data_IF_493258830345
#
_entry.id   IF_493258830345
#
_cell.length_a   1.000
_cell.length_b   1.000
_cell.length_c   1.000
_cell.angle_alpha   90.00
_cell.angle_beta   90.00
_cell.angle_gamma   90.00
#
_symmetry.space_group_name_H-M   'P 1'
#
loop_
_entity.id
_entity.type
_entity.pdbx_description
1 polymer ?
#
# COMPACT_ATOMS: atom_id res chain seq x y z
N UNK A 1 -55.17 -4.29 -22.90
CA UNK A 1 -54.33 -4.99 -23.00
C UNK A 1 -52.46 -4.64 -23.36
N UNK A 2 -52.40 -4.60 -21.86
CA UNK A 2 -51.14 -3.78 -21.80
C UNK A 2 -50.15 -4.61 -21.00
N UNK A 3 -49.06 -4.64 -22.06
CA UNK A 3 -48.26 -5.32 -21.46
C UNK A 3 -47.08 -5.17 -20.09
N UNK A 4 -47.85 -4.25 -19.23
CA UNK A 4 -46.95 -3.20 -18.44
C UNK A 4 -46.96 -4.04 -17.04
N UNK A 5 -47.57 -5.47 -16.66
CA UNK A 5 -47.82 -6.03 -15.47
C UNK A 5 -46.69 -7.11 -15.30
N UNK A 6 -46.12 -7.31 -16.37
CA UNK A 6 -44.78 -8.56 -15.81
C UNK A 6 -43.50 -8.13 -15.25
N UNK A 7 -43.45 -7.25 -14.68
CA UNK A 7 -42.52 -6.68 -14.31
C UNK A 7 -41.90 -6.74 -12.47
N UNK A 8 -43.04 -7.53 -12.14
CA UNK A 8 -43.04 -7.56 -10.51
C UNK A 8 -43.01 -8.77 -10.22
N UNK A 9 -42.22 -9.81 -10.43
CA UNK A 9 -41.60 -11.01 -10.04
C UNK A 9 -40.56 -11.37 -10.41
N UNK A 10 -39.27 -10.93 -10.25
CA UNK A 10 -37.82 -11.50 -10.76
C UNK A 10 -38.21 -12.38 -9.91
N UNK A 11 -37.59 -14.02 -9.92
CA UNK A 11 -37.38 -15.09 -8.98
C UNK A 11 -36.00 -14.22 -7.93
N UNK A 12 -36.17 -14.36 -6.88
CA UNK A 12 -35.17 -14.02 -6.24
C UNK A 12 -33.59 -14.91 -6.21
N UNK A 13 -33.91 -16.28 -7.22
CA UNK A 13 -32.89 -16.96 -7.54
C UNK A 13 -31.86 -16.37 -8.71
N UNK A 14 -33.15 -15.90 -9.74
CA UNK A 14 -32.50 -14.83 -10.75
C UNK A 14 -31.64 -14.05 -10.37
N UNK A 15 -31.98 -12.96 -9.48
CA UNK A 15 -31.66 -11.70 -8.77
C UNK A 15 -30.13 -12.24 -8.52
N UNK A 16 -29.95 -13.40 -7.36
CA UNK A 16 -28.66 -13.73 -6.82
C UNK A 16 -28.10 -14.09 -7.79
N UNK A 17 -27.88 -14.79 -8.85
CA UNK A 17 -27.00 -15.34 -9.88
C UNK A 17 -27.16 -14.01 -10.96
N UNK A 18 -27.63 -13.06 -10.88
CA UNK A 18 -26.99 -12.07 -11.71
C UNK A 18 -26.03 -11.23 -10.93
N UNK A 19 -26.08 -10.91 -9.41
CA UNK A 19 -25.29 -10.58 -8.41
C UNK A 19 -24.37 -11.01 -8.67
N UNK A 20 -24.33 -12.37 -8.26
CA UNK A 20 -23.19 -12.78 -7.99
C UNK A 20 -21.94 -12.98 -9.44
N UNK A 21 -23.03 -13.39 -10.50
CA UNK A 21 -21.63 -12.85 -11.96
C UNK A 21 -21.22 -11.46 -11.91
N UNK A 22 -21.85 -10.60 -11.71
CA UNK A 22 -21.31 -9.22 -11.52
C UNK A 22 -20.35 -8.98 -10.52
N UNK A 23 -20.31 -9.52 -9.40
CA UNK A 23 -19.45 -9.65 -8.48
C UNK A 23 -17.89 -10.36 -8.88
N UNK A 24 -18.15 -11.47 -9.43
CA UNK A 24 -17.07 -12.43 -9.75
C UNK A 24 -16.90 -11.02 -11.07
N UNK A 25 -17.23 -10.74 -12.10
CA UNK A 25 -16.68 -9.87 -12.90
C UNK A 25 -15.81 -8.76 -12.38
N UNK A 26 -16.12 -7.89 -11.59
CA UNK A 26 -15.40 -6.94 -10.79
C UNK A 26 -14.07 -7.54 -9.90
N UNK A 27 -14.84 -8.23 -9.49
CA UNK A 27 -13.61 -9.35 -8.65
C UNK A 27 -12.39 -9.04 -9.31
N UNK A 28 -12.52 -9.91 -10.64
CA UNK A 28 -11.49 -10.40 -11.08
C UNK A 28 -10.66 -8.53 -11.98
N UNK A 29 -11.28 -7.77 -12.53
CA UNK A 29 -11.27 -6.48 -12.79
C UNK A 29 -10.21 -5.92 -11.58
N UNK A 30 -10.86 -5.95 -10.54
CA UNK A 30 -9.64 -5.11 -9.18
C UNK A 30 -8.61 -5.94 -9.08
N UNK A 31 -8.61 -7.60 -9.36
CA UNK A 31 -7.12 -7.93 -9.34
C UNK A 31 -6.21 -7.57 -10.43
N UNK A 32 -6.59 -6.86 -11.57
CA UNK A 32 -5.86 -5.97 -12.20
C UNK A 32 -5.11 -5.08 -12.44
N UNK A 33 -6.01 -4.03 -11.49
CA UNK A 33 -5.63 -2.67 -11.14
C UNK A 33 -4.44 -2.78 -10.11
N UNK A 34 -3.10 -1.74 -10.64
CA UNK A 34 -2.32 -1.23 -10.29
C UNK A 34 -1.75 -0.71 -9.21
N UNK A 35 -3.14 0.24 -8.95
CA UNK A 35 -3.05 1.51 -7.90
C UNK A 35 -3.69 1.52 -7.21
N UNK A 36 -3.97 1.92 -6.22
CA UNK A 36 -5.06 1.78 -4.49
C UNK A 36 -6.29 3.04 -5.32
N UNK A 37 -6.06 3.74 -5.82
CA UNK A 37 -6.84 4.86 -6.82
C UNK A 37 -7.98 4.48 -7.62
N UNK A 38 -7.23 3.20 -8.51
CA UNK A 38 -8.12 2.55 -9.50
C UNK A 38 -8.99 1.68 -8.68
N UNK A 39 -8.64 1.01 -7.22
CA UNK A 39 -10.10 0.22 -6.62
C UNK A 39 -10.65 0.83 -6.44
N UNK A 40 -10.35 2.24 -5.91
CA UNK A 40 -11.70 2.93 -4.97
C UNK A 40 -12.46 3.51 -6.18
N UNK A 41 -12.16 3.99 -7.39
CA UNK A 41 -12.34 4.65 -7.99
C UNK A 41 -13.73 3.28 -8.88
N UNK A 42 -12.98 2.01 -9.55
CA UNK A 42 -13.96 0.89 -9.97
C UNK A 42 -14.78 0.72 -9.19
N UNK A 43 -14.69 0.66 -7.43
CA UNK A 43 -15.51 0.23 -6.32
C UNK A 43 -16.79 1.30 -6.38
N UNK A 44 -16.40 2.28 -6.35
CA UNK A 44 -18.07 3.90 -6.37
C UNK A 44 -18.68 2.97 -8.02
N UNK A 45 -17.92 2.85 -8.95
CA UNK A 45 -18.86 2.52 -10.43
C UNK A 45 -19.61 1.79 -9.96
N UNK A 46 -18.62 0.03 -9.63
CA UNK A 46 -19.66 -1.15 -9.48
C UNK A 46 -20.53 -1.71 -8.50
N UNK A 47 -20.45 -0.97 -7.37
CA UNK A 47 -21.45 -0.99 -6.10
C UNK A 47 -22.92 -0.71 -6.41
N UNK A 48 -23.03 0.70 -7.09
CA UNK A 48 -24.35 0.71 -7.54
C UNK A 48 -24.93 -0.05 -8.76
N UNK A 49 -23.88 -0.55 -8.97
CA UNK A 49 -24.55 -1.64 -10.43
C UNK A 49 -25.18 -2.55 -10.17
N UNK A 50 -24.17 -3.83 -9.47
CA UNK A 50 -24.80 -4.86 -9.01
C UNK A 50 -25.60 -5.26 -7.51
N UNK A 51 -25.73 -4.28 -7.04
CA UNK A 51 -26.39 -3.96 -5.28
C UNK A 51 -27.63 -3.33 -5.54
N UNK A 52 -28.78 -3.96 -5.14
CA UNK A 52 -29.92 -3.60 -5.37
C UNK A 52 -30.30 -2.10 -4.80
N UNK A 53 -31.30 -1.61 -5.24
CA UNK A 53 -31.64 -0.49 -4.02
C UNK A 53 -30.42 0.74 -4.37
N UNK A 54 -29.32 0.39 -5.47
CA UNK A 54 -28.24 1.29 -5.94
C UNK A 54 -27.95 2.48 -5.28
N UNK A 55 -27.19 1.79 -3.58
CA UNK A 55 -26.60 2.73 -2.47
C UNK A 55 -25.71 3.41 -3.50
N UNK A 56 -24.86 4.36 -2.49
CA UNK A 56 -23.73 5.01 -2.65
C UNK A 56 -22.83 4.90 -1.96
N UNK A 57 -22.02 4.44 -2.24
CA UNK A 57 -20.84 3.75 -1.70
C UNK A 57 -19.31 4.67 -0.98
N UNK A 58 -19.12 4.62 -0.39
CA UNK A 58 -17.69 5.10 0.71
C UNK A 58 -16.49 4.21 0.40
N UNK A 59 -15.84 4.02 0.43
CA UNK A 59 -14.49 3.13 0.71
C UNK A 59 -13.57 4.20 2.03
N UNK A 60 -12.99 3.21 2.51
CA UNK A 60 -12.46 3.73 3.69
C UNK A 60 -10.86 2.81 3.85
N UNK A 61 -9.39 2.63 3.57
CA UNK A 61 -8.52 2.37 3.72
C UNK A 61 -8.01 2.16 5.22
N UNK A 62 -7.95 1.22 5.52
CA UNK A 62 -7.11 0.77 6.79
C UNK A 62 -5.59 0.45 6.90
N UNK A 63 -4.98 1.78 7.01
CA UNK A 63 -3.51 1.59 7.12
C UNK A 63 -2.76 1.58 8.63
N UNK A 64 -2.11 0.97 8.69
CA UNK A 64 -1.01 0.97 10.10
C UNK A 64 -1.79 1.25 11.18
N UNK A 65 -3.58 0.59 11.26
CA UNK A 65 -4.32 0.94 12.06
C UNK A 65 -5.26 2.24 12.31
N UNK A 66 -5.02 2.76 11.14
CA UNK A 66 -5.75 4.21 10.72
C UNK A 66 -6.77 3.90 9.77
N UNK A 67 -7.74 4.99 9.41
CA UNK A 67 -9.01 4.50 8.82
C UNK A 67 -8.94 5.95 8.28
N UNK A 68 -9.10 5.92 6.79
CA UNK A 68 -9.12 6.98 5.53
C UNK A 68 -10.25 6.67 5.17
N UNK A 69 -10.77 7.68 4.23
CA UNK A 69 -11.30 7.27 3.52
C UNK A 69 -10.73 7.73 1.82
N UNK A 70 -10.82 6.71 1.24
CA UNK A 70 -10.05 6.86 -0.35
C UNK A 70 -10.97 7.19 -1.37
N UNK A 71 -12.26 7.38 -1.55
CA UNK A 71 -13.19 8.07 -2.41
C UNK A 71 -14.56 7.63 -1.66
N UNK A 72 -15.74 8.34 -2.05
CA UNK A 72 -17.03 8.60 -1.68
C UNK A 72 -17.71 8.78 -2.78
N UNK A 73 -18.86 8.67 -3.25
CA UNK A 73 -20.00 8.76 -3.95
C UNK A 73 -21.32 9.57 -3.03
N UNK A 74 -20.78 9.28 -1.51
CA UNK A 74 -21.69 10.33 -0.44
C UNK A 74 -21.39 12.12 -0.67
N UNK A 75 -22.39 12.64 -0.64
CA UNK A 75 -22.28 14.35 -0.97
C UNK A 75 -21.65 14.90 0.23
N UNK A 76 -20.70 15.77 0.38
CA UNK A 76 -19.58 15.89 1.30
C UNK A 76 -18.59 15.32 2.12
N UNK A 77 -18.14 14.09 1.55
CA UNK A 77 -17.44 13.05 1.61
C UNK A 77 -16.42 12.68 0.33
N UNK A 78 -15.14 13.40 1.20
CA UNK A 78 -14.12 13.37 0.21
C UNK A 78 -12.60 12.32 0.19
N UNK A 79 -11.74 12.25 -0.67
CA UNK A 79 -10.18 11.03 -0.31
C UNK A 79 -9.57 11.98 0.92
N UNK A 80 -9.00 11.12 1.91
CA UNK A 80 -8.24 11.61 3.55
C UNK A 80 -9.39 12.20 4.57
N UNK A 81 -10.58 12.45 4.46
CA UNK A 81 -11.54 12.64 5.45
C UNK A 81 -11.73 11.50 6.53
N UNK A 82 -12.03 11.80 7.56
CA UNK A 82 -12.45 10.38 8.75
C UNK A 82 -13.55 9.66 8.20
N UNK A 83 -13.25 8.67 8.34
CA UNK A 83 -14.52 7.41 8.17
C UNK A 83 -15.35 8.00 8.97
N UNK A 84 -17.18 7.96 8.33
CA UNK A 84 -18.28 7.88 9.84
C UNK A 84 -18.32 6.48 11.20
N UNK A 85 -19.11 7.26 11.67
CA UNK A 85 -19.03 6.51 12.85
C UNK A 85 -19.32 4.78 12.89
N UNK A 86 -20.03 4.73 11.67
CA UNK A 86 -20.45 3.15 11.51
C UNK A 86 -19.36 2.39 10.78
N UNK A 87 -18.42 3.33 10.11
CA UNK A 87 -17.74 2.32 9.71
C UNK A 87 -16.35 2.45 10.27
N UNK A 88 -16.24 3.20 11.44
CA UNK A 88 -15.67 2.73 12.54
C UNK A 88 -15.81 1.94 13.77
N UNK A 89 -17.20 2.10 13.56
CA UNK A 89 -17.61 0.58 14.52
C UNK A 89 -16.95 -0.26 13.81
N UNK A 90 -17.41 -0.78 12.77
CA UNK A 90 -16.90 -2.00 11.52
C UNK A 90 -15.77 -2.48 11.61
N UNK A 91 -14.86 -1.32 11.97
CA UNK A 91 -13.11 -1.75 11.47
C UNK A 91 -12.68 -2.10 13.23
N UNK A 92 -13.75 -1.25 14.08
CA UNK A 92 -13.10 -1.98 16.06
C UNK A 92 -13.73 -3.30 16.14
N UNK A 93 -15.08 -3.63 15.22
CA UNK A 93 -15.73 -5.51 15.79
C UNK A 93 -15.40 -5.89 14.96
N UNK A 94 -15.11 -5.79 13.58
CA UNK A 94 -14.77 -6.79 12.36
C UNK A 94 -15.71 -6.97 11.57
N UNK A 95 -17.55 -6.98 12.33
CA UNK A 95 -18.53 -7.50 12.33
C UNK A 95 -18.83 -6.44 11.00
N UNK A 96 -19.90 -6.80 10.02
CA UNK A 96 -20.53 -5.98 9.40
C UNK A 96 -21.74 -5.17 9.90
N UNK A 97 -21.81 -3.82 9.79
CA UNK A 97 -22.67 -3.53 10.86
C UNK A 97 -23.38 -2.38 9.94
N UNK A 98 -24.75 -2.68 10.50
CA UNK A 98 -26.05 -2.12 9.72
C UNK A 98 -26.37 -1.03 10.83
N UNK A 99 -26.60 0.13 9.78
CA UNK A 99 -28.29 0.96 10.85
C UNK A 99 -29.04 1.12 9.91
N UNK A 100 -30.30 1.51 10.43
CA UNK A 100 -31.65 1.67 10.13
C UNK A 100 -32.25 3.10 10.02
N UNK A 101 -33.31 3.63 9.76
CA UNK A 101 -34.01 4.44 10.10
C UNK A 101 -35.27 3.75 10.72
N UNK A 102 -36.35 4.45 11.58
CA UNK A 102 -37.67 3.57 11.92
C UNK A 102 -38.12 3.18 10.84
N UNK A 103 -39.05 2.27 11.05
CA UNK A 103 -39.73 1.70 9.73
C UNK A 103 -39.53 0.69 8.65
N UNK A 104 -37.31 0.97 8.80
CA UNK A 104 -37.37 -0.01 7.72
C UNK A 104 -36.61 -1.07 8.51
N UNK A 105 -37.43 -2.41 7.77
CA UNK A 105 -36.98 -3.98 8.07
C UNK A 105 -35.55 -4.20 7.94
N UNK A 106 -34.63 -4.84 9.07
CA UNK A 106 -33.63 -5.58 9.00
C UNK A 106 -34.13 -7.04 8.70
N UNK A 107 -34.09 -7.81 7.45
CA UNK A 107 -34.85 -9.38 7.26
C UNK A 107 -33.66 -10.25 7.54
N UNK A 108 -32.01 -9.90 7.62
CA UNK A 108 -30.89 -10.63 7.46
C UNK A 108 -30.74 -10.73 9.15
N UNK A 109 -30.47 -11.14 9.58
CA UNK A 109 -29.48 -11.37 11.20
C UNK A 109 -28.54 -12.22 11.10
N UNK A 110 -27.58 -12.46 11.46
CA UNK A 110 -26.33 -13.38 11.51
C UNK A 110 -25.68 -12.96 12.61
N UNK A 111 -24.16 -13.50 13.18
CA UNK A 111 -23.85 -13.56 14.49
C UNK A 111 -22.83 -12.78 13.70
N UNK A 112 -22.28 -12.48 12.69
CA UNK A 112 -21.56 -11.35 11.83
C UNK A 112 -21.88 -10.11 11.56
N UNK A 113 -23.64 -10.31 11.94
CA UNK A 113 -24.42 -9.11 11.37
C UNK A 113 -24.47 -8.00 13.05
N UNK A 114 -23.61 -7.00 13.32
CA UNK A 114 -24.62 -5.75 14.44
C UNK A 114 -25.11 -5.23 13.69
N UNK A 115 -26.19 -4.87 14.20
CA UNK A 115 -27.41 -4.16 13.98
C UNK A 115 -27.01 -2.81 15.07
N UNK A 116 -26.91 -1.60 14.77
CA UNK A 116 -26.87 -0.22 15.70
C UNK A 116 -27.98 0.36 15.64
N UNK A 117 -28.73 0.92 16.84
CA UNK A 117 -29.57 2.17 16.59
C UNK A 117 -28.61 3.30 16.35
N UNK A 118 -29.56 4.15 15.04
CA UNK A 118 -29.50 5.34 14.88
C UNK A 118 -29.37 6.43 16.00
N UNK A 119 -29.76 6.33 17.13
CA UNK A 119 -29.34 7.25 18.57
C UNK A 119 -27.78 6.92 19.08
N UNK A 120 -27.46 5.90 19.00
CA UNK A 120 -26.11 5.53 19.34
C UNK A 120 -24.72 5.91 17.65
N UNK A 121 -25.47 6.16 16.80
CA UNK A 121 -24.40 6.65 15.83
C UNK A 121 -24.44 8.09 14.89
N UNK A 122 -23.75 8.93 16.05
CA UNK A 122 -23.88 10.41 15.30
C UNK A 122 -24.18 10.30 13.59
N UNK A 123 -25.40 11.08 12.94
CA UNK A 123 -25.13 11.66 11.38
C UNK A 123 -25.73 10.36 10.80
N UNK A 124 -25.98 9.00 11.39
CA UNK A 124 -26.11 7.68 10.41
C UNK A 124 -27.59 7.19 10.84
N UNK A 125 -28.17 6.58 10.10
CA UNK A 125 -27.86 6.13 8.87
C UNK A 125 -28.08 7.23 7.92
N UNK A 126 -27.25 7.42 6.98
CA UNK A 126 -26.98 8.40 5.89
C UNK A 126 -28.38 8.35 4.46
N UNK A 127 -29.68 8.21 4.92
CA UNK A 127 -30.95 8.19 4.05
C UNK A 127 -31.87 6.61 5.12
N UNK A 128 -32.38 5.94 4.77
CA UNK A 128 -32.77 5.07 5.30
C UNK A 128 -32.31 4.05 5.88
N UNK A 129 -30.89 3.37 5.27
CA UNK A 129 -30.02 2.40 5.53
C UNK A 129 -28.87 3.23 5.14
N UNK A 130 -27.97 2.48 5.92
CA UNK A 130 -26.28 2.34 6.13
C UNK A 130 -25.57 1.19 6.33
N UNK A 131 -24.86 0.41 5.67
CA UNK A 131 -24.12 -0.40 5.92
C UNK A 131 -22.98 -0.28 5.96
N UNK A 132 -21.87 -0.70 6.85
CA UNK A 132 -20.61 -0.90 6.97
C UNK A 132 -19.87 -2.26 6.82
N UNK A 133 -19.38 -2.93 5.42
CA UNK A 133 -18.84 -3.94 5.73
C UNK A 133 -17.36 -4.20 5.59
N UNK A 134 -16.57 -4.76 6.83
CA UNK A 134 -15.18 -4.53 7.18
C UNK A 134 -14.36 -5.80 6.39
N UNK A 135 -12.94 -5.54 6.37
CA UNK A 135 -12.07 -6.79 5.67
C UNK A 135 -10.79 -6.25 6.52
N UNK A 136 -10.41 -7.09 7.19
CA UNK A 136 -9.36 -6.64 8.03
C UNK A 136 -8.22 -7.78 8.48
N UNK A 137 -7.05 -7.21 7.83
CA UNK A 137 -5.62 -8.17 8.14
C UNK A 137 -5.22 -7.44 9.37
N UNK A 138 -4.44 -8.54 10.37
CA UNK A 138 -4.08 -8.01 12.01
C UNK A 138 -2.77 -8.94 11.54
N UNK A 139 -1.24 -8.32 11.56
CA UNK A 139 0.04 -8.57 11.29
C UNK A 139 0.71 -7.92 12.72
N UNK A 140 1.82 -8.31 12.70
CA UNK A 140 2.81 -7.31 13.75
C UNK A 140 3.11 -5.89 12.92
N UNK A 141 2.83 -5.91 12.03
CA UNK A 141 2.86 -4.96 11.49
C UNK A 141 1.42 -3.78 11.80
N UNK A 142 0.59 -4.10 12.18
CA UNK A 142 -0.56 -3.51 12.59
C UNK A 142 -2.06 -3.97 11.39
N UNK A 143 -3.19 -3.29 11.80
CA UNK A 143 -4.17 -3.48 11.13
C UNK A 143 -4.37 -3.02 9.74
N UNK A 144 -4.53 -3.55 8.46
CA UNK A 144 -4.47 -3.30 7.18
C UNK A 144 -5.71 -4.07 6.44
N UNK A 145 -6.43 -3.20 5.75
CA UNK A 145 -7.71 -3.79 4.48
C UNK A 145 -8.28 -2.93 4.30
N UNK A 146 -9.92 -2.85 4.26
CA UNK A 146 -10.63 -1.55 3.89
C UNK A 146 -12.13 -1.74 4.58
N UNK A 147 -12.86 -0.61 4.53
CA UNK A 147 -14.12 -0.89 5.00
C UNK A 147 -15.09 -0.31 4.07
N UNK A 148 -16.18 -1.33 3.49
CA UNK A 148 -16.75 -0.13 2.51
C UNK A 148 -18.55 -0.13 3.21
N UNK A 149 -18.71 1.41 2.70
CA UNK A 149 -19.67 1.49 3.50
C UNK A 149 -21.01 1.80 2.12
N UNK A 150 -22.11 1.29 2.49
CA UNK A 150 -23.12 1.94 1.28
C UNK A 150 -24.53 2.45 2.09
N UNK A 151 -24.87 3.21 1.76
CA UNK A 151 -26.02 4.41 2.04
C UNK A 151 -26.92 4.07 0.74
N UNK A 152 -27.97 4.02 1.57
CA UNK A 152 -29.38 3.82 0.48
C UNK A 152 -30.75 4.64 1.21
N UNK A 153 -30.87 6.14 -0.04
CA UNK A 153 -31.77 6.77 0.21
C UNK A 153 -33.32 6.41 0.75
N UNK A 154 -33.47 5.07 -0.04
CA UNK A 154 -34.92 5.06 -0.26
C UNK A 154 -34.98 3.03 0.39
N UNK A 155 -34.22 2.70 1.22
CA UNK A 155 -35.11 1.18 0.84
C UNK A 155 -35.44 0.77 1.79
N UNK A 156 -36.46 0.07 2.14
CA UNK A 156 -37.64 -0.02 2.97
C UNK A 156 -37.82 -1.24 3.88
N UNK A 157 -36.87 -2.52 2.79
CA UNK A 157 -36.49 -3.63 3.71
C UNK A 157 -34.87 -3.89 3.18
N UNK A 158 -34.00 -4.52 4.26
CA UNK A 158 -32.65 -5.25 3.91
C UNK A 158 -32.44 -6.63 4.34
N UNK A 159 -32.16 -6.90 3.20
CA UNK A 159 -32.16 -8.60 3.03
C UNK A 159 -31.23 -8.91 2.84
N UNK A 160 -30.50 -10.54 2.59
CA UNK A 160 -29.58 -11.13 2.50
C UNK A 160 -28.75 -10.74 1.46
N UNK A 161 -29.34 -10.43 0.06
CA UNK A 161 -29.26 -9.95 -0.76
C UNK A 161 -28.39 -8.73 -1.44
N UNK A 162 -28.76 -8.23 0.00
CA UNK A 162 -27.74 -6.67 0.03
C UNK A 162 -26.82 -6.77 1.03
N UNK A 163 -26.89 -7.74 1.47
CA UNK A 163 -25.97 -7.92 2.85
C UNK A 163 -24.29 -8.55 2.51
N UNK A 164 -24.63 -9.92 1.70
CA UNK A 164 -23.53 -10.69 1.26
C UNK A 164 -22.93 -10.45 -0.03
N UNK A 165 -23.38 -9.77 -0.90
CA UNK A 165 -22.47 -9.24 -1.80
C UNK A 165 -22.01 -7.83 -1.62
N UNK A 166 -22.17 -7.07 -0.35
CA UNK A 166 -21.70 -5.96 0.16
C UNK A 166 -20.38 -6.01 0.83
N UNK A 167 -20.41 -7.58 1.30
CA UNK A 167 -19.69 -8.06 2.27
C UNK A 167 -18.37 -8.99 1.53
N UNK A 168 -18.88 -9.67 0.73
CA UNK A 168 -18.04 -10.76 -0.37
C UNK A 168 -17.20 -9.29 -1.41
N UNK A 169 -17.57 -8.16 -1.86
CA UNK A 169 -17.05 -7.44 -2.53
C UNK A 169 -16.14 -6.78 -1.56
N UNK A 170 -16.16 -6.04 -0.90
CA UNK A 170 -15.64 -5.53 0.55
C UNK A 170 -14.11 -6.47 0.78
N UNK A 171 -13.97 -8.16 0.38
CA UNK A 171 -12.85 -8.85 1.02
C UNK A 171 -12.06 -8.54 -0.05
N UNK A 172 -13.07 -8.71 -1.74
CA UNK A 172 -11.86 -8.57 -2.52
C UNK A 172 -11.14 -7.33 -3.08
N UNK A 173 -12.01 -5.94 -2.61
CA UNK A 173 -11.62 -4.77 -2.61
C UNK A 173 -10.21 -4.67 -1.81
N UNK A 174 -10.52 -5.41 0.38
CA UNK A 174 -9.40 -5.09 0.78
C UNK A 174 -7.62 -5.70 0.59
N UNK A 175 -8.22 -6.86 -0.07
CA UNK A 175 -7.29 -8.06 -0.64
C UNK A 175 -6.54 -7.24 -1.53
N UNK A 176 -6.96 -6.84 -2.58
CA UNK A 176 -6.37 -5.99 -3.92
C UNK A 176 -5.77 -5.12 -3.07
N UNK A 177 -6.52 -4.17 -2.41
CA UNK A 177 -5.41 -2.70 -1.48
C UNK A 177 -4.19 -3.44 -1.32
N UNK A 178 -4.51 -4.41 -0.13
CA UNK A 178 -3.18 -4.93 0.58
C UNK A 178 -2.44 -5.68 -0.29
N UNK A 179 -2.46 -5.75 -1.36
CA UNK A 179 -1.38 -6.96 -2.08
C UNK A 179 -0.86 -5.82 -2.90
N UNK A 180 -1.42 -4.54 -3.59
CA UNK A 180 -0.75 -3.15 -3.97
C UNK A 180 -0.05 -2.80 -3.15
N UNK A 181 -0.44 -2.47 -1.79
CA UNK A 181 0.36 -1.79 -0.81
C UNK A 181 1.55 -2.73 -0.34
N UNK A 182 1.63 -4.19 -0.64
CA UNK A 182 2.07 -4.90 -0.31
C UNK A 182 3.75 -4.66 -1.53
N UNK A 183 3.53 -4.73 -2.78
CA UNK A 183 3.98 -5.02 -3.96
C UNK A 183 4.61 -3.40 -3.80
N UNK A 184 4.04 -2.28 -3.74
CA UNK A 184 4.73 -1.31 -3.98
C UNK A 184 5.98 -0.99 -2.53
N UNK A 185 5.45 -1.47 -1.30
CA UNK A 185 6.80 -1.69 -0.75
C UNK A 185 8.10 -2.21 -0.75
N UNK A 186 7.69 -3.44 -1.68
CA UNK A 186 8.72 -3.96 -2.43
C UNK A 186 9.95 -3.51 -3.33
N UNK A 187 8.78 -2.71 -3.76
CA UNK A 187 9.44 -2.16 -5.05
C UNK A 187 10.07 -1.19 -4.57
N UNK A 188 9.39 -0.51 -3.62
CA UNK A 188 10.33 0.96 -2.77
C UNK A 188 11.70 0.30 -1.98
N UNK A 189 11.89 -0.69 -1.41
CA UNK A 189 12.72 -1.01 -0.67
C UNK A 189 13.74 -1.98 -1.26
N UNK A 190 13.26 -1.97 -2.93
CA UNK A 190 14.47 -2.86 -3.79
C UNK A 190 14.97 -1.55 -4.43
N UNK A 191 14.26 -0.18 -4.68
CA UNK A 191 14.78 0.86 -5.49
C UNK A 191 15.76 1.08 -4.43
N UNK A 192 15.52 1.62 -3.10
CA UNK A 192 16.44 2.40 -2.41
C UNK A 192 18.01 1.55 -2.12
N UNK A 193 17.84 -0.09 -2.31
CA UNK A 193 18.81 -0.59 -2.23
C UNK A 193 19.52 -1.02 -3.32
N UNK A 194 19.03 -0.74 -4.51
CA UNK A 194 19.93 -0.71 -5.41
C UNK A 194 20.63 0.30 -5.69
N UNK A 195 20.42 1.88 -5.21
CA UNK A 195 20.32 3.23 -4.83
C UNK A 195 21.74 2.94 -3.80
N UNK A 196 21.57 2.03 -2.58
CA UNK A 196 22.78 2.68 -2.13
C UNK A 196 24.05 1.24 -2.54
N UNK A 197 23.55 0.50 -3.50
CA UNK A 197 24.70 -0.05 -3.91
C UNK A 197 25.17 0.72 -5.22
N UNK A 198 24.39 1.29 -5.77
CA UNK A 198 25.44 1.82 -7.07
C UNK A 198 26.10 3.38 -5.73
N UNK A 199 25.59 3.70 -5.17
CA UNK A 199 26.52 4.43 -4.37
C UNK A 199 27.74 4.49 -3.71
N UNK A 200 27.95 2.81 -3.14
CA UNK A 200 28.96 2.18 -2.90
C UNK A 200 30.19 2.13 -4.12
N UNK A 201 29.97 1.96 -4.75
CA UNK A 201 30.11 1.66 -6.70
C UNK A 201 31.22 2.67 -6.71
N UNK A 202 30.28 3.81 -6.21
CA UNK A 202 30.47 5.20 -7.15
C UNK A 202 32.17 5.40 -5.96
N UNK A 203 31.62 5.30 -5.00
CA UNK A 203 32.94 5.26 -3.96
C UNK A 203 34.04 4.92 -4.00
N UNK A 204 33.80 3.34 -4.36
CA UNK A 204 34.80 2.70 -4.77
C UNK A 204 35.68 2.81 -5.46
N UNK A 205 34.97 3.71 -7.16
CA UNK A 205 35.92 3.74 -8.19
C UNK A 205 36.38 4.87 -7.60
N UNK A 206 35.71 6.15 -6.92
CA UNK A 206 36.63 7.61 -6.55
C UNK A 206 37.53 7.60 -5.99
N UNK A 207 37.57 6.58 -4.82
CA UNK A 207 38.65 6.37 -3.77
C UNK A 207 39.84 5.57 -4.77
N UNK A 208 39.41 4.39 -5.06
CA UNK A 208 40.17 3.48 -5.40
C UNK A 208 41.16 4.17 -6.80
N UNK A 209 40.31 4.08 -8.08
CA UNK A 209 40.87 4.57 -9.35
C UNK A 209 41.00 6.40 -9.30
N UNK A 210 40.49 6.94 -8.81
CA UNK A 210 40.88 8.33 -9.11
C UNK A 210 41.90 9.07 -8.28
N UNK A 211 41.31 8.98 -6.85
CA UNK A 211 41.88 9.13 -5.58
C UNK A 211 43.55 8.29 -5.64
N UNK A 212 43.50 7.14 -5.95
CA UNK A 212 44.52 6.07 -5.81
C UNK A 212 45.76 6.88 -6.82
N UNK A 213 45.30 6.66 -7.78
CA UNK A 213 45.81 7.60 -8.91
C UNK A 213 47.02 8.61 -8.37
N UNK A 214 46.08 9.86 -8.44
CA UNK A 214 46.47 11.07 -7.86
C UNK A 214 47.59 10.86 -7.33
N UNK A 215 46.76 9.97 -5.74
CA UNK A 215 47.97 10.08 -5.01
C UNK A 215 49.65 9.12 -4.91
N UNK A 216 49.38 7.99 -6.36
CA UNK A 216 50.24 8.14 -6.66
C UNK A 216 51.51 8.61 -7.81
N UNK A 217 51.13 9.32 -8.73
CA UNK A 217 51.14 10.62 -9.55
C UNK A 217 52.03 11.38 -8.27
N UNK A 218 51.52 11.99 -7.20
CA UNK A 218 51.82 12.94 -6.47
C UNK A 218 53.88 12.54 -5.49
N UNK A 219 53.22 10.86 -5.16
CA UNK A 219 54.07 10.06 -5.02
C UNK A 219 55.67 10.22 -5.61
N UNK A 220 55.41 9.55 -6.96
CA UNK A 220 56.17 9.62 -7.90
C UNK A 220 56.87 10.93 -8.79
N UNK A 221 56.21 12.03 -8.27
CA UNK A 221 57.24 13.46 -8.55
C UNK A 221 57.66 13.95 -7.63
N UNK A 222 57.27 14.04 -6.60
CA UNK A 222 57.92 13.88 -4.65
C UNK A 222 59.29 13.32 -4.82
N UNK A 223 59.21 12.15 -5.22
CA UNK A 223 60.75 10.83 -5.21
C UNK A 223 61.48 11.62 -6.64
N UNK A 224 60.87 12.20 -7.11
CA UNK A 224 62.03 12.46 -8.82
C UNK A 224 62.26 13.92 -7.97
N UNK A 225 61.38 15.40 -6.97
CA UNK A 225 61.87 16.03 -6.95
C UNK A 225 63.20 16.06 -5.96
N UNK A 226 62.66 15.27 -4.50
CA UNK A 226 63.53 14.82 -3.91
C UNK A 226 65.09 14.37 -4.58
N UNK A 227 64.69 13.55 -5.82
CA UNK A 227 66.41 13.29 -6.62
C UNK A 227 67.25 14.52 -6.89
N UNK A 228 66.11 15.23 -7.68
CA UNK A 228 66.63 16.42 -8.46
C UNK A 228 67.26 17.51 -7.75
N UNK A 229 66.87 17.50 -5.88
CA UNK A 229 67.41 18.93 -5.11
C UNK A 229 68.21 17.81 -4.36
N UNK A 230 69.15 17.14 -4.81
CA UNK A 230 70.17 16.33 -3.62
C UNK A 230 70.79 17.30 -2.46
N UNK A 231 71.21 18.77 -2.93
CA UNK A 231 71.81 19.64 -2.76
C UNK A 231 71.30 20.93 -1.41
N UNK A 232 70.09 20.34 -1.33
CA UNK A 232 69.00 21.28 -1.03
C UNK A 232 68.49 20.39 -0.04
N UNK A 233 69.32 19.86 1.16
CA UNK A 233 68.52 19.62 2.53
C UNK A 233 67.15 19.35 2.82
N UNK A 234 66.75 20.95 2.39
CA UNK A 234 65.83 21.20 3.15
C UNK A 234 64.30 20.94 1.63
N UNK A 235 64.85 20.96 1.20
CA UNK A 235 63.38 21.14 -0.11
C UNK A 235 63.93 19.47 -0.64
N UNK A 236 64.87 18.90 -0.17
CA UNK A 236 64.60 17.15 -0.18
C UNK A 236 64.22 17.11 0.99
N UNK A 237 64.04 17.00 2.28
CA UNK A 237 63.71 16.32 3.11
C UNK A 237 61.82 16.73 2.87
N UNK A 238 61.12 18.30 2.47
CA UNK A 238 60.15 18.27 1.91
C UNK A 238 59.53 17.61 1.21
N UNK A 239 60.30 16.97 -0.16
CA UNK A 239 59.83 16.22 -1.12
C UNK A 239 59.52 14.31 -0.63
N UNK A 240 60.04 14.58 0.13
CA UNK A 240 60.24 12.88 0.78
C UNK A 240 58.99 12.76 1.64
N UNK A 241 58.44 13.70 2.40
CA UNK A 241 57.43 14.19 2.88
C UNK A 241 56.13 14.29 2.78
N UNK A 242 56.24 14.92 1.20
CA UNK A 242 55.03 14.66 0.89
C UNK A 242 55.00 13.09 -0.29
N UNK A 243 56.29 12.68 -0.13
CA UNK A 243 56.22 10.94 -0.70
C UNK A 243 55.19 10.22 0.32
N UNK A 244 56.20 10.47 0.85
CA UNK A 244 55.26 9.47 2.36
C UNK A 244 53.96 9.17 2.87
N UNK A 245 53.29 10.79 2.38
CA UNK A 245 52.43 10.91 3.03
C UNK A 245 51.06 10.43 1.71
N UNK A 246 51.49 11.22 0.32
CA UNK A 246 50.79 10.14 -0.38
C UNK A 246 50.46 8.46 -0.27
N UNK A 247 51.85 8.14 -0.12
CA UNK A 247 52.08 6.24 0.02
C UNK A 247 51.19 6.01 1.19
N UNK A 248 51.11 6.63 1.83
CA UNK A 248 50.08 6.12 3.61
C UNK A 248 48.31 6.35 3.27
N UNK A 249 48.35 7.47 1.81
CA UNK A 249 46.87 7.52 1.79
C UNK A 249 46.53 6.72 0.80
N UNK A 250 47.43 6.26 -0.31
CA UNK A 250 47.45 5.55 -1.05
C UNK A 250 46.99 4.42 -0.10
N UNK A 251 47.54 3.33 0.22
CA UNK A 251 47.42 2.45 1.54
C UNK A 251 45.97 2.42 1.93
N UNK A 252 46.09 3.78 2.94
CA UNK A 252 44.44 3.55 3.43
C UNK A 252 42.81 3.19 2.32
N UNK A 253 43.16 3.98 1.00
CA UNK A 253 42.26 3.96 -0.27
C UNK A 253 42.30 2.44 0.07
N UNK A 254 42.96 2.01 -0.10
CA UNK A 254 43.47 0.44 -0.46
C UNK A 254 42.32 -0.42 0.87
N UNK A 255 42.77 -0.32 1.37
CA UNK A 255 42.26 -1.13 2.73
C UNK A 255 40.96 -1.01 3.34
N UNK A 256 40.50 0.52 2.64
CA UNK A 256 39.21 0.91 2.69
C UNK A 256 38.20 -0.36 1.43
N UNK A 257 38.50 0.10 0.21
CA UNK A 257 38.26 -0.62 -0.96
C UNK A 257 38.19 -2.59 -0.57
N UNK A 258 39.28 -3.05 0.22
CA UNK A 258 39.10 -4.39 0.98
C UNK A 258 37.95 -4.77 1.73
N UNK A 259 37.59 -3.94 2.80
CA UNK A 259 36.73 -3.85 3.82
C UNK A 259 35.15 -3.73 2.56
N UNK A 260 35.04 -2.86 2.16
CA UNK A 260 33.98 -2.40 1.14
C UNK A 260 33.23 -3.97 0.55
N UNK A 261 34.84 -4.63 -0.24
CA UNK A 261 34.16 -6.04 -1.19
C UNK A 261 34.08 -6.75 -0.38
N UNK A 262 34.70 -6.90 0.76
CA UNK A 262 34.47 -7.91 1.81
C UNK A 262 33.14 -7.90 2.43
N UNK A 263 31.86 -7.22 2.69
CA UNK A 263 31.26 -6.18 2.76
C UNK A 263 30.10 -6.90 1.73
N UNK A 264 30.09 -6.94 0.90
CA UNK A 264 29.26 -6.98 -0.37
C UNK A 264 29.00 -8.47 -0.38
N UNK A 265 30.54 -9.43 -0.25
CA UNK A 265 30.39 -10.58 -0.50
C UNK A 265 29.66 -11.12 0.73
N UNK A 266 29.17 -10.80 2.22
CA UNK A 266 28.43 -11.24 3.00
C UNK A 266 27.00 -10.43 3.21
N UNK A 267 27.06 -10.04 1.96
CA UNK A 267 25.48 -9.23 2.01
C UNK A 267 24.18 -10.19 0.81
N UNK A 268 24.99 -10.86 0.68
CA UNK A 268 23.71 -12.02 -0.39
C UNK A 268 22.98 -12.91 0.43
N UNK A 269 22.48 -12.72 0.98
CA UNK A 269 21.29 -14.02 1.78
C UNK A 269 21.04 -14.78 0.62
N UNK A 270 21.65 -15.88 0.78
CA UNK A 270 20.85 -17.45 0.16
C UNK A 270 19.61 -16.80 0.01
N UNK A 271 19.12 -17.14 -1.39
CA UNK A 271 17.61 -17.49 -1.52
C UNK A 271 16.79 -18.80 -1.31
N UNK A 272 16.19 -18.69 0.12
CA UNK A 272 15.84 -20.12 0.61
C UNK A 272 14.43 -20.32 -0.39
N UNK A 273 14.74 -21.49 -1.40
CA UNK A 273 13.52 -21.44 -2.48
C UNK A 273 12.49 -22.08 -1.10
N UNK A 274 11.24 -21.97 -1.73
CA UNK A 274 10.49 -22.15 -0.53
C UNK A 274 9.96 -23.16 -1.46
N UNK A 275 9.58 -24.82 -0.54
CA UNK A 275 9.41 -25.83 -1.10
C UNK A 275 7.37 -26.01 -1.51
N UNK A 276 6.99 -26.78 -2.43
CA UNK A 276 5.83 -26.39 -3.18
C UNK A 276 4.78 -26.95 -1.97
#
# INVERSE_FOLDING_TARGET
MSEEDHASRRDPRERTVKTAGRIVKYSREIYHLESVEEVAMLSMEATPQFIDGHPSPTLAEIRNGELRVLESLRNGVHGGDEPGPLAQRAYETGNVVVCARDGVEIAYRNEDVEVVDPDGCDGCPHGAVSLAAPTIYRDEMGARGAVLVLDWSTLDCLEEFHVKPADYFAEHIATAIVNIRSRERLERARNDLAKRKEMVEVYDRLLRHDLGNDLQVIAGFSDAIATAVEDDDQLAGHAEKIQRTAESAAELIDNVGETVKTLEQEGEPEVRDLEP
#
